data_IF_052693068147
#
_entry.id   IF_052693068147
#
_cell.length_a   1.000
_cell.length_b   1.000
_cell.length_c   1.000
_cell.angle_alpha   90.00
_cell.angle_beta   90.00
_cell.angle_gamma   90.00
#
_symmetry.space_group_name_H-M   'P 1'
#
loop_
_entity.id
_entity.type
_entity.pdbx_description
1 polymer ?
#
# COMPACT_ATOMS: atom_id res chain seq x y z
N UNK A 1 -22.60 2.63 3.77
CA UNK A 1 -21.45 2.34 4.34
C UNK A 1 -20.61 2.74 4.35
N UNK A 2 -19.40 3.46 4.40
CA UNK A 2 -18.07 3.55 3.53
C UNK A 2 -16.99 2.08 3.66
N UNK A 3 -17.18 1.04 3.34
CA UNK A 3 -17.05 0.02 3.43
C UNK A 3 -15.43 0.10 4.07
N UNK A 4 -14.85 -1.39 4.01
CA UNK A 4 -13.55 -1.55 4.62
C UNK A 4 -12.28 -0.65 3.63
N UNK A 5 -12.88 -0.99 2.04
CA UNK A 5 -12.01 -0.34 1.22
C UNK A 5 -11.96 1.35 1.25
N UNK A 6 -12.40 2.17 1.97
CA UNK A 6 -12.60 3.81 2.25
C UNK A 6 -11.51 3.89 3.30
N UNK A 7 -11.56 3.23 3.92
CA UNK A 7 -10.39 2.90 4.86
C UNK A 7 -9.24 2.46 4.92
N UNK A 8 -8.94 1.50 3.90
CA UNK A 8 -7.35 0.95 3.02
C UNK A 8 -7.01 2.21 2.24
N UNK A 9 -8.13 2.58 1.50
CA UNK A 9 -7.16 3.89 0.78
C UNK A 9 -7.12 4.66 1.51
N UNK A 10 -7.74 5.72 3.10
CA UNK A 10 -7.14 6.07 3.50
C UNK A 10 -5.51 6.06 3.95
N UNK A 11 -5.22 4.39 4.18
CA UNK A 11 -3.98 3.94 5.20
C UNK A 11 -2.80 4.13 3.42
N UNK A 12 -3.19 4.03 2.50
CA UNK A 12 -2.17 3.66 1.14
C UNK A 12 -2.07 5.11 1.58
N UNK A 13 -2.76 6.67 1.30
CA UNK A 13 -2.17 7.88 0.87
C UNK A 13 -1.56 8.19 2.02
N UNK A 14 -1.79 7.92 3.58
CA UNK A 14 -0.96 8.06 4.35
C UNK A 14 0.16 7.71 4.39
N UNK A 15 0.01 6.33 4.20
CA UNK A 15 1.74 5.77 3.57
C UNK A 15 2.31 6.39 2.73
N UNK A 16 1.49 6.70 1.51
CA UNK A 16 2.25 7.78 0.44
C UNK A 16 2.84 9.18 0.88
N UNK A 17 2.31 9.61 1.33
CA UNK A 17 2.91 10.99 2.07
C UNK A 17 4.12 10.64 3.19
N UNK A 18 3.97 9.44 3.83
CA UNK A 18 5.05 9.05 4.44
C UNK A 18 6.17 9.04 3.50
N UNK A 19 6.00 8.31 2.55
CA UNK A 19 7.45 8.28 2.08
C UNK A 19 8.04 9.33 1.26
N UNK A 20 7.23 10.10 0.51
CA UNK A 20 7.35 11.66 0.49
C UNK A 20 7.97 12.62 1.39
N UNK A 21 7.65 12.59 2.59
CA UNK A 21 8.20 13.24 3.56
C UNK A 21 9.71 12.75 3.70
N UNK A 22 9.90 11.18 3.55
CA UNK A 22 10.78 10.64 4.10
C UNK A 22 12.18 10.41 2.19
N UNK A 23 11.86 11.49 1.33
CA UNK A 23 12.52 11.84 0.23
C UNK A 23 12.19 10.43 -0.56
N UNK A 24 11.33 9.92 -0.41
CA UNK A 24 10.94 9.10 -1.99
C UNK A 24 9.93 9.50 -2.54
N UNK A 25 9.96 9.13 -3.85
CA UNK A 25 8.51 9.25 -4.82
C UNK A 25 7.87 7.69 -4.65
N UNK A 26 6.53 8.15 -4.21
CA UNK A 26 5.36 7.02 -4.18
C UNK A 26 4.29 7.21 -4.85
N UNK A 27 3.58 6.35 -5.85
CA UNK A 27 2.59 6.50 -5.88
C UNK A 27 1.78 5.08 -6.04
N UNK A 28 0.50 4.88 -5.82
CA UNK A 28 -0.47 4.16 -5.89
C UNK A 28 -0.98 3.14 -7.23
N UNK A 29 -1.01 2.03 -6.81
CA UNK A 29 -1.27 1.44 -8.36
C UNK A 29 -2.53 0.91 -7.96
N UNK A 30 -2.87 1.97 -9.41
CA UNK A 30 -4.66 2.05 -9.78
C UNK A 30 -5.37 0.35 -9.95
N UNK A 31 -6.69 -0.18 -9.23
CA UNK A 31 -6.89 -1.00 -9.10
C UNK A 31 -6.33 -2.21 -8.26
N UNK A 32 -5.49 -2.17 -7.24
CA UNK A 32 -4.80 -3.26 -6.43
C UNK A 32 -6.09 -3.68 -5.35
N UNK A 33 -6.60 -3.26 -5.30
CA UNK A 33 -8.10 -3.62 -4.31
C UNK A 33 -8.78 -4.85 -4.96
N UNK A 34 -8.69 -4.95 -6.31
CA UNK A 34 -9.92 -4.82 -6.96
C UNK A 34 -9.44 -5.78 -8.35
N UNK A 35 -8.23 -6.04 -8.60
CA UNK A 35 -7.71 -6.30 -9.85
C UNK A 35 -7.10 -8.07 -9.50
N UNK A 36 -6.76 -9.05 -10.06
CA UNK A 36 -6.34 -10.29 -9.30
C UNK A 36 -4.83 -10.18 -9.70
N UNK A 37 -4.37 -9.13 -11.11
CA UNK A 37 -3.04 -9.42 -11.31
C UNK A 37 -2.23 -8.10 -11.14
N UNK A 38 -3.00 -7.81 -10.22
CA UNK A 38 -1.68 -6.54 -9.20
C UNK A 38 -0.90 -6.87 -8.09
N UNK A 39 0.40 -6.96 -8.69
CA UNK A 39 1.38 -7.46 -7.65
C UNK A 39 1.80 -6.42 -6.66
N UNK A 40 1.40 -5.04 -6.36
CA UNK A 40 1.60 -4.49 -5.35
C UNK A 40 0.59 -3.47 -5.31
N UNK A 41 0.13 -2.65 -4.05
CA UNK A 41 -0.56 -1.58 -3.74
C UNK A 41 -0.52 -0.22 -3.60
N UNK A 42 1.45 -0.04 -3.65
CA UNK A 42 2.08 1.18 -3.67
C UNK A 42 3.68 0.60 -4.05
N UNK A 43 3.84 1.43 -5.39
CA UNK A 43 5.57 1.85 -5.60
C UNK A 43 6.45 2.92 -5.05
N UNK A 44 6.93 2.71 -4.41
CA UNK A 44 8.36 3.82 -3.82
C UNK A 44 9.48 3.70 -4.46
N UNK A 45 10.06 4.98 -4.61
CA UNK A 45 11.67 4.56 -4.79
C UNK A 45 12.30 6.07 -4.68
N UNK A 46 13.13 5.66 -4.45
CA UNK A 46 14.84 7.10 -4.37
C UNK A 46 16.05 6.77 -5.11
N UNK A 47 16.96 7.25 -5.42
CA UNK A 47 18.00 7.05 -5.67
C UNK A 47 19.06 6.00 -5.28
N UNK A 48 19.19 4.43 -5.65
CA UNK A 48 19.35 3.29 -5.51
C UNK A 48 18.21 2.50 -3.97
N UNK A 49 17.66 3.03 -4.30
CA UNK A 49 16.09 1.71 -3.92
C UNK A 49 15.16 1.92 -4.33
N UNK A 50 14.38 0.88 -4.36
CA UNK A 50 13.22 0.75 -4.95
C UNK A 50 12.82 -0.22 -4.34
N UNK A 51 10.92 0.20 -3.65
CA UNK A 51 10.71 -0.97 -3.10
C UNK A 51 9.16 -1.19 -3.74
N UNK A 52 8.32 -2.67 -3.87
CA UNK A 52 6.98 -2.78 -4.35
C UNK A 52 6.42 -3.07 -3.18
N UNK A 53 5.43 -2.30 -3.05
CA UNK A 53 4.74 -2.72 -1.52
C UNK A 53 3.41 -3.08 -1.11
N UNK A 54 3.29 -4.06 -0.89
CA UNK A 54 1.73 -4.63 -0.20
C UNK A 54 1.24 -3.87 1.09
N UNK A 55 0.20 -2.91 1.32
CA UNK A 55 -0.22 -2.13 2.13
C UNK A 55 -1.18 -2.88 2.85
N UNK A 56 -1.07 -3.03 4.65
CA UNK A 56 -2.00 -3.51 5.27
C UNK A 56 -2.13 -2.70 6.95
N UNK A 57 -3.45 -2.36 7.13
CA UNK A 57 -3.95 -1.84 8.66
C UNK A 57 -4.29 -2.52 9.01
N UNK A 58 -4.52 -2.70 10.11
CA UNK A 58 -5.16 -3.90 11.10
C UNK A 58 -5.10 -3.21 12.54
N UNK A 59 -6.05 -3.13 13.48
CA UNK A 59 -6.49 -2.61 14.89
C UNK A 59 -6.00 -3.67 15.54
N UNK A 60 -5.90 -4.85 15.15
CA UNK A 60 -5.12 -6.12 15.66
C UNK A 60 -3.75 -6.32 15.37
N UNK A 61 -2.82 -6.44 16.43
CA UNK A 61 -1.69 -6.78 16.67
C UNK A 61 -0.59 -7.65 15.61
N UNK A 62 -1.42 -8.33 14.94
CA UNK A 62 -1.45 -9.60 14.18
C UNK A 62 -2.06 -9.33 13.21
N UNK A 63 -1.13 -9.90 11.95
CA UNK A 63 -1.61 -9.79 10.57
C UNK A 63 -1.30 -10.70 9.60
N UNK A 64 -2.08 -12.06 9.22
CA UNK A 64 -2.05 -12.77 8.35
C UNK A 64 -1.85 -12.22 7.06
N UNK A 65 -0.49 -12.91 6.07
CA UNK A 65 -0.72 -12.68 4.86
C UNK A 65 -0.36 -14.11 4.18
N UNK A 66 -1.13 -14.74 3.01
CA UNK A 66 -1.10 -15.42 2.85
C UNK A 66 -0.18 -15.82 1.49
N UNK A 67 -0.04 -16.87 1.66
CA UNK A 67 1.39 -17.35 0.59
C UNK A 67 1.06 -16.71 -1.06
N UNK A 68 -0.08 -17.02 -1.25
CA UNK A 68 -0.82 -16.31 -2.73
C UNK A 68 -0.75 -14.73 -3.19
N UNK A 69 0.04 -14.24 -2.21
CA UNK A 69 -0.74 -12.61 -2.46
C UNK A 69 1.07 -12.05 -1.86
#
# INVERSE_FOLDING_TARGET
MPGNKAKGSKAERELCEIFIENSYRAVRVAGSGVMENADCDIIAGKKGKKYCIEAKSSKKPVKYITKSK
#
